data_IF_441480779529
#
_entry.id   IF_441480779529
#
_cell.length_a   1.000
_cell.length_b   1.000
_cell.length_c   1.000
_cell.angle_alpha   90.00
_cell.angle_beta   90.00
_cell.angle_gamma   90.00
#
_symmetry.space_group_name_H-M   'P 1'
#
loop_
_entity.id
_entity.type
_entity.pdbx_description
1 polymer ?
#
# COMPACT_ATOMS: atom_id res chain seq x y z
N UNK A 1 9.98 -40.23 4.86
CA UNK A 1 9.66 -40.25 3.32
C UNK A 1 8.98 -38.33 4.04
N UNK A 2 9.53 -37.15 3.73
CA UNK A 2 8.55 -35.84 3.57
C UNK A 2 7.77 -36.49 2.68
N UNK A 3 6.58 -35.66 2.21
CA UNK A 3 5.90 -35.09 1.46
C UNK A 3 6.40 -34.06 0.42
N UNK A 4 6.38 -34.38 -0.89
CA UNK A 4 7.62 -33.15 -1.55
C UNK A 4 6.13 -32.27 -1.31
N UNK A 5 5.75 -31.14 -1.17
CA UNK A 5 4.61 -30.11 -0.89
C UNK A 5 5.32 -29.81 -2.81
N UNK A 6 3.75 -29.89 -3.04
CA UNK A 6 4.00 -29.40 -4.96
C UNK A 6 3.31 -27.39 -4.47
N UNK A 7 4.89 -27.16 -4.88
CA UNK A 7 5.09 -25.78 -5.43
C UNK A 7 4.26 -24.93 -6.11
N UNK A 8 3.05 -24.68 -6.17
CA UNK A 8 2.18 -23.73 -7.02
C UNK A 8 2.80 -22.45 -7.05
N UNK A 9 2.65 -21.78 -8.58
CA UNK A 9 2.50 -20.51 -8.45
C UNK A 9 1.42 -19.46 -7.53
N UNK A 10 0.69 -19.71 -7.32
CA UNK A 10 0.43 -18.95 -6.26
C UNK A 10 0.79 -19.29 -4.92
N UNK A 11 1.28 -19.98 -4.52
CA UNK A 11 1.73 -20.34 -2.90
C UNK A 11 3.16 -19.27 -2.93
N UNK A 12 3.74 -19.43 -4.06
CA UNK A 12 5.13 -18.94 -4.21
C UNK A 12 4.64 -17.10 -3.93
N UNK A 13 3.96 -17.14 -5.01
CA UNK A 13 3.31 -15.76 -4.67
C UNK A 13 2.84 -15.12 -3.70
N UNK A 14 2.36 -15.56 -2.37
CA UNK A 14 1.71 -15.31 -1.27
C UNK A 14 2.63 -15.49 -0.38
N UNK A 15 3.76 -16.05 -0.63
CA UNK A 15 4.87 -16.44 0.28
C UNK A 15 6.22 -14.67 0.34
N UNK A 16 6.09 -14.17 -0.70
CA UNK A 16 6.54 -12.64 -1.73
C UNK A 16 6.60 -11.45 -0.33
N UNK A 17 7.05 -10.88 0.03
CA UNK A 17 7.06 -9.67 0.75
C UNK A 17 6.94 -8.40 0.08
N UNK A 18 6.09 -7.74 0.66
CA UNK A 18 6.38 -6.21 -0.15
C UNK A 18 7.06 -5.55 -0.28
N UNK A 19 8.56 -5.80 0.26
CA UNK A 19 9.54 -5.59 -0.07
C UNK A 19 10.46 -6.30 -1.54
N UNK A 20 9.82 -7.31 -2.00
CA UNK A 20 10.36 -8.30 -3.76
C UNK A 20 9.40 -7.28 -4.14
N UNK A 21 7.77 -7.10 -3.77
CA UNK A 21 7.24 -6.52 -5.06
C UNK A 21 7.20 -4.67 -5.56
N UNK A 22 8.14 -4.02 -4.22
CA UNK A 22 8.83 -3.00 -4.66
C UNK A 22 10.03 -3.27 -5.49
N UNK A 23 10.58 -3.97 -5.35
CA UNK A 23 12.18 -4.54 -6.33
C UNK A 23 11.35 -4.08 -7.68
N UNK A 24 10.29 -4.80 -8.22
CA UNK A 24 10.24 -4.80 -9.41
C UNK A 24 9.68 -3.35 -10.18
N UNK A 25 9.60 -2.18 -9.21
CA UNK A 25 9.84 -1.44 -9.97
C UNK A 25 10.85 -0.19 -9.88
N UNK A 26 12.00 -1.06 -8.98
CA UNK A 26 13.53 -0.35 -9.39
C UNK A 26 14.15 -0.31 -10.79
N UNK A 27 14.81 0.65 -10.87
CA UNK A 27 15.07 0.74 -12.60
C UNK A 27 16.16 -0.23 -12.73
N UNK A 28 16.73 -0.99 -12.59
CA UNK A 28 17.21 -2.46 -13.34
C UNK A 28 16.58 -3.44 -13.33
N UNK A 29 15.74 -4.02 -12.27
CA UNK A 29 14.86 -4.65 -12.76
C UNK A 29 13.69 -4.29 -13.62
N UNK A 30 12.95 -3.22 -13.26
CA UNK A 30 12.16 -2.84 -14.42
C UNK A 30 12.75 -2.72 -16.02
N UNK A 31 14.00 -1.93 -15.96
CA UNK A 31 14.44 -2.56 -17.72
C UNK A 31 14.15 -3.79 -18.01
N UNK A 32 14.96 -4.85 -17.10
CA UNK A 32 14.79 -6.22 -17.11
C UNK A 32 13.68 -6.88 -17.70
N UNK A 33 12.23 -6.15 -16.82
CA UNK A 33 10.86 -6.69 -17.11
C UNK A 33 10.15 -5.85 -18.75
N UNK A 34 11.25 -5.16 -19.11
CA UNK A 34 10.82 -4.74 -20.39
C UNK A 34 9.61 -3.59 -19.95
N UNK A 35 9.14 -3.00 -18.65
CA UNK A 35 7.47 -2.05 -18.25
C UNK A 35 6.52 -2.75 -17.72
N UNK A 36 6.66 -4.04 -17.77
CA UNK A 36 5.09 -4.77 -17.75
C UNK A 36 4.69 -4.64 -16.20
N UNK A 37 5.78 -4.15 -15.09
CA UNK A 37 4.85 -3.56 -13.76
C UNK A 37 4.25 -2.82 -13.93
N UNK A 38 4.67 -1.61 -14.88
CA UNK A 38 3.48 -0.36 -14.85
C UNK A 38 2.14 -0.80 -15.49
N UNK A 39 1.96 -1.94 -16.55
CA UNK A 39 0.69 -2.42 -16.84
C UNK A 39 -0.40 -2.85 -16.45
N UNK A 40 -0.30 -2.86 -14.94
CA UNK A 40 -1.65 -3.16 -14.41
C UNK A 40 -1.90 -2.46 -13.51
N UNK A 41 -1.58 -0.97 -13.44
CA UNK A 41 -2.34 0.02 -13.22
C UNK A 41 -2.85 0.71 -14.50
N UNK A 42 -4.24 0.79 -14.47
CA UNK A 42 -4.56 0.23 -15.84
C UNK A 42 -5.44 2.01 -15.77
N UNK A 43 -5.36 2.69 -13.97
CA UNK A 43 -5.96 4.09 -13.80
C UNK A 43 -5.07 5.03 -13.58
N UNK A 44 -3.74 4.91 -13.90
CA UNK A 44 -2.85 5.61 -13.22
C UNK A 44 -3.06 6.75 -14.23
N UNK A 45 -3.09 8.14 -13.28
CA UNK A 45 -2.92 9.03 -13.42
C UNK A 45 -1.97 9.89 -14.48
N UNK A 46 -2.28 10.54 -15.73
CA UNK A 46 -1.09 10.98 -16.52
C UNK A 46 0.28 11.95 -15.99
N UNK A 47 1.42 11.51 -16.62
CA UNK A 47 2.33 12.12 -15.82
C UNK A 47 3.00 10.70 -14.72
N UNK A 48 2.53 10.03 -14.20
CA UNK A 48 2.78 9.22 -13.51
C UNK A 48 3.33 7.62 -13.86
N UNK A 49 4.52 7.30 -13.68
CA UNK A 49 4.92 6.10 -14.11
C UNK A 49 5.90 5.12 -12.80
N UNK A 50 6.88 4.32 -13.64
CA UNK A 50 7.65 3.68 -12.87
C UNK A 50 8.32 4.43 -11.53
N UNK A 51 8.80 5.54 -11.52
CA UNK A 51 9.42 6.38 -10.78
C UNK A 51 8.10 6.50 -9.65
N UNK A 52 7.00 7.14 -9.65
CA UNK A 52 6.14 7.33 -8.92
C UNK A 52 5.25 6.22 -8.05
N UNK A 53 5.16 5.50 -8.72
CA UNK A 53 4.80 4.24 -8.46
C UNK A 53 5.78 3.50 -7.49
N UNK A 54 6.92 3.31 -7.62
CA UNK A 54 7.65 2.98 -6.66
C UNK A 54 8.22 3.59 -5.58
N UNK A 55 7.85 5.17 -5.73
CA UNK A 55 7.39 5.95 -4.29
C UNK A 55 6.67 5.61 -3.47
N UNK A 56 5.21 5.55 -3.95
CA UNK A 56 4.27 5.19 -3.50
C UNK A 56 4.28 3.80 -2.60
N UNK A 57 4.74 2.50 -2.77
CA UNK A 57 4.98 1.38 -2.65
C UNK A 57 5.79 1.18 -1.38
N UNK A 58 7.25 2.55 -1.75
CA UNK A 58 8.06 2.74 -0.53
C UNK A 58 7.40 3.30 0.45
N UNK A 59 6.01 4.45 0.27
CA UNK A 59 5.42 4.72 1.27
C UNK A 59 4.63 4.10 2.25
N UNK A 60 4.03 3.13 1.17
CA UNK A 60 3.17 1.76 1.95
C UNK A 60 4.04 1.42 3.08
N UNK A 61 4.65 0.85 2.36
CA UNK A 61 6.46 -0.34 3.32
C UNK A 61 6.56 0.46 4.16
N UNK A 62 6.90 1.77 4.30
CA UNK A 62 7.28 2.76 5.51
C UNK A 62 6.00 2.16 6.74
N UNK A 63 5.20 2.84 5.73
CA UNK A 63 3.42 2.95 6.99
C UNK A 63 3.45 1.14 7.78
N UNK A 64 3.40 0.35 7.14
CA UNK A 64 3.31 -0.92 7.59
C UNK A 64 4.34 -1.41 8.37
N UNK A 65 5.67 -1.07 8.40
CA UNK A 65 6.43 -1.34 9.25
C UNK A 65 6.17 -0.60 10.63
N UNK A 66 5.98 0.91 10.68
CA UNK A 66 5.61 1.53 11.98
C UNK A 66 5.00 0.63 12.52
N UNK A 67 3.33 0.89 11.92
CA UNK A 67 2.46 -0.07 12.81
C UNK A 67 2.71 -1.21 13.42
N UNK A 68 3.59 -2.17 12.44
CA UNK A 68 3.92 -3.19 12.78
C UNK A 68 4.68 -3.33 13.80
N UNK A 69 5.47 -1.74 14.34
CA UNK A 69 7.07 -1.96 15.32
C UNK A 69 6.01 -1.04 16.52
N UNK A 70 4.74 -1.32 16.40
CA UNK A 70 3.73 -0.01 17.53
C UNK A 70 4.48 0.91 17.30
N UNK A 71 4.97 2.25 16.08
CA UNK A 71 4.92 3.24 16.31
C UNK A 71 3.95 4.20 16.21
N UNK A 72 3.94 5.28 16.67
CA UNK A 72 2.85 5.96 16.71
C UNK A 72 2.70 6.64 15.40
N UNK A 73 1.43 6.70 14.85
CA UNK A 73 0.95 7.53 13.87
C UNK A 73 0.29 8.66 13.40
N UNK A 74 -0.14 8.92 14.94
CA UNK A 74 -0.96 10.30 14.98
C UNK A 74 -0.02 11.37 15.91
N UNK A 75 1.67 11.48 15.76
CA UNK A 75 2.08 12.21 16.25
C UNK A 75 3.16 12.86 15.63
N UNK A 76 3.20 14.16 15.69
CA UNK A 76 4.70 14.94 14.89
C UNK A 76 4.94 15.46 16.27
N UNK A 77 6.25 15.76 16.81
CA UNK A 77 6.96 16.50 17.54
C UNK A 77 5.87 16.81 18.76
N UNK A 78 5.69 15.25 19.39
CA UNK A 78 5.40 15.42 20.37
C UNK A 78 3.87 16.04 20.47
N UNK A 79 3.07 16.54 19.46
CA UNK A 79 1.95 17.09 18.61
C UNK A 79 1.03 16.01 18.43
N UNK A 80 -0.39 15.68 18.62
CA UNK A 80 -1.34 15.37 17.84
C UNK A 80 -1.24 15.69 16.09
N UNK A 81 -0.94 14.65 15.58
CA UNK A 81 -1.41 15.26 13.83
C UNK A 81 -1.54 14.11 12.98
N UNK A 82 -2.88 14.03 12.69
CA UNK A 82 -3.72 13.34 11.32
C UNK A 82 -3.07 13.22 10.12
N UNK A 83 -2.48 14.39 10.02
CA UNK A 83 -2.35 14.76 8.72
C UNK A 83 -1.80 13.47 7.91
N UNK A 84 -0.37 12.74 8.79
CA UNK A 84 0.48 11.64 7.80
C UNK A 84 -0.98 10.23 7.72
N UNK A 85 -1.74 9.95 8.65
CA UNK A 85 -3.04 8.80 8.31
C UNK A 85 -3.56 9.44 7.68
N UNK A 86 -4.36 10.31 7.60
CA UNK A 86 -5.41 10.72 6.29
C UNK A 86 -4.22 10.85 4.71
N UNK A 87 -3.39 11.46 4.66
CA UNK A 87 -2.72 11.00 3.60
C UNK A 87 -2.45 9.57 3.40
N UNK A 88 -1.95 8.92 4.23
CA UNK A 88 -1.68 7.48 3.47
C UNK A 88 -3.02 6.89 3.11
N UNK A 89 -4.12 7.14 3.76
CA UNK A 89 -5.87 6.59 3.34
C UNK A 89 -5.95 7.04 2.28
N UNK A 90 -5.88 8.26 2.02
CA UNK A 90 -6.43 8.51 0.78
C UNK A 90 -5.29 7.95 -0.33
N UNK A 91 -3.99 8.29 -0.24
CA UNK A 91 -2.74 7.53 -1.31
C UNK A 91 -3.27 5.79 -1.09
N UNK A 92 -3.23 5.33 -0.41
CA UNK A 92 -3.74 3.54 -0.61
C UNK A 92 -5.05 3.29 -1.05
N UNK A 93 -5.98 4.14 -1.38
CA UNK A 93 -7.27 3.93 -1.60
C UNK A 93 -7.04 4.54 -2.94
N UNK A 94 -6.43 5.64 -3.47
CA UNK A 94 -6.02 5.89 -5.12
C UNK A 94 -4.91 5.19 -5.39
N UNK A 95 -4.52 3.80 -4.89
CA UNK A 95 -3.11 3.00 -5.01
C UNK A 95 -4.14 1.71 -6.05
N UNK A 96 -4.99 1.56 -4.77
CA UNK A 96 -5.78 0.46 -5.27
C UNK A 96 -6.95 0.20 -6.26
N UNK A 97 -7.51 1.60 -7.10
CA UNK A 97 -8.42 2.17 -7.46
C UNK A 97 -7.32 2.29 -9.38
N UNK A 98 -6.50 2.74 -8.96
CA UNK A 98 -5.51 2.74 -10.27
C UNK A 98 -5.25 1.45 -10.75
N UNK A 99 -5.22 0.31 -9.78
CA UNK A 99 -5.44 -1.57 -10.32
C UNK A 99 -6.38 -1.26 -11.00
N UNK A 100 -7.58 -1.43 -10.22
CA UNK A 100 -8.82 -1.64 -10.34
C UNK A 100 -9.64 -1.32 -9.57
N UNK A 101 -10.72 -0.42 -10.40
CA UNK A 101 -11.39 0.45 -9.48
C UNK A 101 -12.79 -0.49 -8.72
N UNK A 102 -12.89 -1.50 -9.47
CA UNK A 102 -13.98 -2.51 -8.70
C UNK A 102 -13.05 -3.49 -7.25
N UNK A 103 -11.95 -3.15 -7.10
CA UNK A 103 -11.10 -3.43 -5.48
C UNK A 103 -11.71 -3.05 -4.66
N UNK A 104 -11.53 -1.81 -4.38
CA UNK A 104 -12.26 -1.16 -3.17
C UNK A 104 -14.26 -1.78 -3.11
N UNK A 105 -15.20 -1.53 -3.97
CA UNK A 105 -16.47 -2.12 -3.84
C UNK A 105 -16.29 -3.45 -3.53
N UNK A 106 -15.55 -4.40 -3.79
CA UNK A 106 -15.49 -6.09 -3.55
C UNK A 106 -14.48 -6.29 -2.60
N UNK A 107 -13.63 -5.74 -2.21
CA UNK A 107 -12.75 -6.38 -1.55
C UNK A 107 -12.45 -5.49 -0.19
N UNK A 108 -12.41 -4.18 -0.04
CA UNK A 108 -12.05 -3.21 0.83
C UNK A 108 -12.54 -2.04 1.40
N UNK A 109 -14.16 -2.37 0.80
CA UNK A 109 -14.72 -0.63 1.08
C UNK A 109 -15.04 -0.73 2.70
N UNK A 110 -15.17 -2.19 3.17
CA UNK A 110 -15.41 -2.29 4.72
C UNK A 110 -14.28 -1.68 5.69
N UNK A 111 -13.29 -2.17 5.14
CA UNK A 111 -11.96 -1.82 5.78
C UNK A 111 -11.66 -0.69 5.93
N UNK A 112 -11.58 0.11 4.68
CA UNK A 112 -11.45 1.05 4.55
C UNK A 112 -12.55 2.33 5.22
N UNK A 113 -13.91 2.04 4.89
CA UNK A 113 -14.85 2.46 5.62
C UNK A 113 -14.74 2.40 7.34
N UNK A 114 -14.21 1.48 7.88
CA UNK A 114 -13.80 1.36 9.33
C UNK A 114 -11.93 2.42 9.54
N UNK A 115 -11.45 2.35 8.90
CA UNK A 115 -10.08 3.16 9.02
C UNK A 115 -10.70 4.81 8.72
N UNK A 116 -11.56 4.94 7.99
CA UNK A 116 -11.93 6.50 8.07
C UNK A 116 -13.09 6.97 9.15
N UNK A 117 -14.06 5.83 9.73
CA UNK A 117 -14.35 6.17 11.24
C UNK A 117 -13.22 6.42 12.03
N UNK A 118 -12.52 5.00 12.14
CA UNK A 118 -11.60 5.50 13.47
C UNK A 118 -10.26 7.11 13.54
N UNK A 119 -10.40 7.44 12.15
CA UNK A 119 -9.59 8.76 11.92
C UNK A 119 -10.41 9.74 12.34
N UNK A 120 -12.20 9.68 12.37
CA UNK A 120 -13.07 10.59 12.69
C UNK A 120 -12.90 10.68 13.96
N UNK A 121 -12.99 9.76 14.57
CA UNK A 121 -13.60 9.85 16.59
C UNK A 121 -12.13 9.89 17.07
N UNK A 122 -10.68 9.92 16.25
CA UNK A 122 -9.72 10.55 16.90
C UNK A 122 -9.46 11.99 16.66
N UNK A 123 -9.87 12.08 15.76
CA UNK A 123 -10.06 13.79 15.55
C UNK A 123 -11.31 14.47 16.18
N UNK A 124 -12.06 13.42 16.73
CA UNK A 124 -13.26 14.20 17.56
C UNK A 124 -12.44 14.82 19.00
N UNK A 125 -11.92 13.63 19.31
CA UNK A 125 -11.19 13.67 20.78
C UNK A 125 -10.01 14.76 21.00
N UNK A 126 -9.19 14.80 19.95
CA UNK A 126 -8.09 16.10 19.62
C UNK A 126 -8.79 16.93 19.54
N UNK A 127 -9.67 17.15 19.07
CA UNK A 127 -10.70 18.52 19.17
C UNK A 127 -11.41 18.95 19.85
N UNK A 128 -11.55 18.36 20.97
CA UNK A 128 -12.47 18.37 22.32
C UNK A 128 -11.96 19.22 23.58
#
# INVERSE_FOLDING_TARGET
MGKRRNVTAGRVIAELNLGFWNSLYEIHHYALLQGVPCTIFRGLPTGYGRKEINTIIQDIRIMRNRVSHNEPLCFDSRQFDMTYVKQMYVLISDFFTWINPNIIPTMAQEALDNVQAEIAKTEAIINS
#
